data_IF_569221521384
#
_entry.id   IF_569221521384
#
_cell.length_a   1.000
_cell.length_b   1.000
_cell.length_c   1.000
_cell.angle_alpha   90.00
_cell.angle_beta   90.00
_cell.angle_gamma   90.00
#
_symmetry.space_group_name_H-M   'P 1'
#
loop_
_entity.id
_entity.type
_entity.pdbx_description
1 polymer ?
#
# COMPACT_ATOMS: atom_id res chain seq x y z
N UNK A 1 -2.18 27.88 24.53
CA UNK A 1 -1.93 28.33 23.11
C UNK A 1 -2.28 26.75 22.46
N UNK A 2 -3.88 27.25 21.85
CA UNK A 2 -4.44 26.10 20.53
C UNK A 2 -3.48 26.59 19.50
N UNK A 3 -2.06 26.29 19.18
CA UNK A 3 -1.63 25.72 17.95
C UNK A 3 -2.52 25.20 16.93
N UNK A 4 -3.16 26.36 16.04
CA UNK A 4 -3.96 26.00 15.37
C UNK A 4 -3.33 24.60 13.88
N UNK A 5 -3.99 23.42 14.34
CA UNK A 5 -3.57 22.19 13.34
C UNK A 5 -3.13 22.64 12.11
N UNK A 6 -1.98 22.60 11.75
CA UNK A 6 -1.89 22.50 10.10
C UNK A 6 -2.26 21.38 9.44
N UNK A 7 -3.61 21.17 8.81
CA UNK A 7 -3.72 19.44 8.50
C UNK A 7 -3.04 19.38 6.72
N UNK A 8 -2.76 20.91 6.28
CA UNK A 8 -1.92 20.56 4.90
C UNK A 8 -0.60 20.42 5.39
N UNK A 9 -0.14 20.91 6.24
CA UNK A 9 1.18 20.25 6.72
C UNK A 9 1.58 19.19 7.38
N UNK A 10 0.84 18.64 8.19
CA UNK A 10 0.55 17.24 8.87
C UNK A 10 0.33 16.46 7.28
N UNK A 11 -1.06 16.36 6.23
CA UNK A 11 -0.87 15.33 5.34
C UNK A 11 0.45 15.37 4.57
N UNK A 12 0.94 16.49 4.07
CA UNK A 12 2.29 16.63 2.81
C UNK A 12 3.66 16.23 3.84
N UNK A 13 3.89 15.80 5.49
CA UNK A 13 4.42 14.91 6.05
C UNK A 13 4.14 13.79 6.11
N UNK A 14 3.05 13.32 6.26
CA UNK A 14 2.59 11.71 5.85
C UNK A 14 2.57 11.06 4.51
N UNK A 15 2.30 12.09 3.96
CA UNK A 15 2.49 11.69 2.47
C UNK A 15 4.02 11.48 2.26
N UNK A 16 4.80 12.40 2.48
CA UNK A 16 6.31 12.10 1.95
C UNK A 16 6.89 11.03 3.03
N UNK A 17 6.62 11.14 4.10
CA UNK A 17 7.14 9.88 5.11
C UNK A 17 6.45 8.45 4.47
N UNK A 18 5.32 8.57 3.66
CA UNK A 18 4.46 7.26 3.39
C UNK A 18 5.32 7.09 2.12
N UNK A 19 5.65 7.58 0.93
CA UNK A 19 6.54 7.26 0.27
C UNK A 19 7.79 6.87 0.67
N UNK A 20 9.02 7.28 1.47
CA UNK A 20 10.23 7.00 2.06
C UNK A 20 9.66 5.67 2.54
N UNK A 21 9.24 5.45 3.24
CA UNK A 21 8.56 3.93 4.07
C UNK A 21 8.55 3.04 3.11
N UNK A 22 7.30 3.22 3.05
CA UNK A 22 7.09 2.28 1.80
C UNK A 22 7.96 2.59 0.74
N UNK A 23 9.02 2.94 -0.11
CA UNK A 23 10.13 2.57 -0.71
C UNK A 23 10.81 1.19 -0.22
N UNK A 24 11.30 1.01 0.87
CA UNK A 24 11.75 -0.28 1.80
C UNK A 24 11.12 -1.44 0.93
N UNK A 25 9.48 -2.10 0.80
CA UNK A 25 9.33 -2.57 0.29
C UNK A 25 9.69 -3.14 -1.35
N UNK A 26 10.49 -1.84 -1.85
CA UNK A 26 9.88 -1.96 -3.03
C UNK A 26 11.52 -1.70 -3.82
N UNK A 27 12.31 -1.45 -2.91
CA UNK A 27 13.51 -1.54 -3.50
C UNK A 27 14.03 -2.99 -3.42
N UNK A 28 13.65 -3.80 -3.27
CA UNK A 28 13.87 -5.40 -3.06
C UNK A 28 13.56 -6.19 -4.61
N UNK A 29 13.21 -5.38 -5.06
CA UNK A 29 12.62 -6.12 -7.24
C UNK A 29 13.67 -6.07 -7.56
N UNK A 30 14.37 -4.77 -8.00
CA UNK A 30 15.83 -4.61 -9.21
C UNK A 30 16.87 -5.36 -7.89
N UNK A 31 17.09 -5.39 -6.77
CA UNK A 31 18.33 -5.91 -5.98
C UNK A 31 18.21 -7.63 -6.10
N UNK A 32 17.02 -8.15 -6.53
CA UNK A 32 17.09 -9.17 -6.58
C UNK A 32 18.54 -9.88 -7.85
N UNK A 33 18.44 -9.84 -8.73
CA UNK A 33 19.44 -10.22 -9.67
C UNK A 33 20.92 -9.34 -9.17
N UNK A 34 21.07 -8.23 -8.38
CA UNK A 34 22.29 -8.03 -7.88
C UNK A 34 22.71 -8.68 -6.65
N UNK A 35 21.56 -9.10 -5.75
CA UNK A 35 21.53 -10.32 -5.03
C UNK A 35 22.35 -11.94 -5.31
N UNK A 36 21.74 -12.42 -6.27
CA UNK A 36 21.98 -13.20 -7.07
C UNK A 36 23.55 -13.08 -7.50
N UNK A 37 23.79 -12.46 -7.75
CA UNK A 37 24.82 -12.04 -8.41
C UNK A 37 26.49 -11.86 -6.80
N UNK A 38 25.91 -11.45 -6.42
CA UNK A 38 26.91 -10.45 -5.03
C UNK A 38 27.11 -11.54 -4.11
N UNK A 39 25.69 -12.69 -3.74
CA UNK A 39 25.83 -13.91 -2.68
C UNK A 39 26.31 -14.83 -3.62
N UNK A 40 26.45 -15.15 -4.95
CA UNK A 40 26.64 -16.43 -5.66
C UNK A 40 25.76 -17.38 -5.51
N UNK A 41 24.18 -16.87 -5.67
CA UNK A 41 22.82 -17.70 -5.28
C UNK A 41 21.87 -18.01 -6.11
N UNK A 42 20.77 -18.22 -6.59
CA UNK A 42 19.90 -18.61 -7.37
C UNK A 42 18.92 -17.04 -7.11
N UNK A 43 18.82 -16.27 -8.36
CA UNK A 43 17.45 -15.23 -8.27
C UNK A 43 16.16 -15.64 -7.44
N UNK A 44 15.87 -17.49 -7.70
CA UNK A 44 14.90 -17.57 -6.54
C UNK A 44 15.14 -17.54 -4.70
N UNK A 45 16.46 -17.78 -4.73
CA UNK A 45 16.74 -17.18 -3.63
C UNK A 45 17.07 -16.21 -2.91
N UNK A 46 17.31 -15.39 -3.76
CA UNK A 46 17.36 -13.94 -3.62
C UNK A 46 16.17 -12.75 -3.77
N UNK A 47 15.24 -13.65 -4.20
CA UNK A 47 13.56 -12.48 -3.90
C UNK A 47 13.33 -12.82 -2.91
N UNK A 48 13.71 -14.21 -2.03
CA UNK A 48 13.41 -14.13 -0.40
C UNK A 48 13.67 -12.53 0.35
N UNK A 49 14.33 -12.12 0.03
CA UNK A 49 14.81 -10.74 0.70
C UNK A 49 13.36 -9.70 0.31
N UNK A 50 12.58 -9.45 -0.40
CA UNK A 50 11.42 -9.54 -0.34
C UNK A 50 10.31 -10.03 -0.30
N UNK A 51 10.12 -11.17 -0.33
CA UNK A 51 8.78 -11.85 0.52
C UNK A 51 9.44 -11.85 1.89
N UNK A 52 10.16 -12.10 2.51
CA UNK A 52 10.18 -11.92 4.31
C UNK A 52 9.75 -10.77 4.71
N UNK A 53 10.55 -9.27 4.18
CA UNK A 53 9.81 -7.80 3.75
C UNK A 53 8.57 -8.07 4.35
N UNK A 54 7.92 -8.48 3.41
CA UNK A 54 6.37 -8.62 2.74
C UNK A 54 5.04 -8.84 3.78
N UNK A 55 6.11 -10.57 3.93
CA UNK A 55 5.18 -11.00 5.20
C UNK A 55 5.44 -11.00 6.92
N UNK A 56 6.26 -10.24 7.11
CA UNK A 56 6.68 -9.57 8.26
C UNK A 56 6.12 -8.49 8.55
N UNK A 57 6.04 -7.59 7.51
CA UNK A 57 5.57 -5.99 7.31
C UNK A 57 3.44 -6.31 7.15
N UNK A 58 3.51 -7.71 6.72
CA UNK A 58 1.79 -7.50 6.75
C UNK A 58 1.51 -8.06 7.87
N UNK A 59 2.16 -8.91 8.38
CA UNK A 59 1.68 -9.60 9.92
C UNK A 59 1.86 -8.60 11.09
N UNK A 60 3.05 -7.60 11.16
CA UNK A 60 2.86 -7.00 12.25
C UNK A 60 2.20 -5.41 11.72
N UNK A 61 1.74 -5.28 10.84
CA UNK A 61 0.19 -4.75 10.57
C UNK A 61 -0.86 -4.44 11.73
N UNK A 62 -1.05 -5.94 11.49
CA UNK A 62 -2.47 -6.39 12.54
C UNK A 62 -2.11 -5.84 14.31
N UNK A 63 -0.76 -5.50 14.65
CA UNK A 63 -0.85 -5.44 15.81
C UNK A 63 -0.51 -3.77 16.10
N UNK A 64 0.08 -3.11 15.35
CA UNK A 64 0.24 -1.76 15.78
C UNK A 64 -0.99 -0.67 15.98
N UNK A 65 -2.13 -1.02 15.63
CA UNK A 65 -3.08 -0.33 15.80
C UNK A 65 -3.22 -0.31 17.28
N UNK A 66 -3.05 -1.83 18.03
CA UNK A 66 -3.52 -1.68 19.19
C UNK A 66 -2.23 -1.06 20.07
N UNK A 67 -1.34 -1.56 19.39
CA UNK A 67 0.33 -1.04 19.93
C UNK A 67 -0.02 0.55 20.27
N UNK A 68 -0.19 1.27 18.99
CA UNK A 68 0.15 2.54 18.83
C UNK A 68 -1.09 3.31 20.08
N UNK A 69 -2.34 2.46 20.30
CA UNK A 69 -3.44 3.26 20.53
C UNK A 69 -3.22 2.95 22.38
N UNK A 70 -1.72 2.36 22.65
CA UNK A 70 -1.68 1.99 24.21
C UNK A 70 -0.13 3.12 24.44
N UNK A 71 0.38 2.87 23.33
CA UNK A 71 1.57 3.92 23.58
C UNK A 71 1.80 4.99 23.20
N UNK A 72 0.93 5.38 22.09
CA UNK A 72 0.69 6.99 21.56
C UNK A 72 0.82 6.65 20.11
N UNK A 73 0.42 7.32 19.22
CA UNK A 73 0.24 6.76 17.50
C UNK A 73 1.45 7.45 17.39
N UNK A 74 2.22 8.96 17.43
CA UNK A 74 3.25 9.37 16.58
C UNK A 74 4.72 8.71 17.48
N UNK A 75 4.25 8.31 19.06
CA UNK A 75 5.53 7.85 19.70
C UNK A 75 5.92 6.28 18.60
N UNK A 76 4.76 5.75 18.27
CA UNK A 76 4.77 3.99 17.48
C UNK A 76 5.27 4.60 16.36
N UNK A 77 5.28 5.53 15.52
CA UNK A 77 5.82 5.53 14.20
C UNK A 77 7.13 5.99 14.58
N UNK A 78 7.40 7.04 15.83
CA UNK A 78 8.95 7.19 15.79
C UNK A 78 9.58 5.70 16.01
N UNK A 79 9.23 5.17 17.40
CA UNK A 79 10.10 3.79 17.47
C UNK A 79 10.27 3.45 16.42
N UNK A 80 9.09 3.08 15.40
CA UNK A 80 9.36 2.38 13.82
C UNK A 80 10.59 2.81 13.31
N UNK A 81 10.40 4.27 13.22
CA UNK A 81 11.39 4.83 12.55
C UNK A 81 12.73 5.03 12.80
N UNK A 82 12.95 5.36 14.07
CA UNK A 82 14.42 5.02 14.75
C UNK A 82 15.00 3.47 14.40
N UNK A 83 13.73 2.46 14.40
CA UNK A 83 14.21 0.48 14.55
C UNK A 83 14.47 0.76 12.61
N UNK A 84 13.69 1.62 11.62
CA UNK A 84 14.08 1.88 10.21
C UNK A 84 15.89 2.20 10.02
N UNK A 85 15.88 3.23 10.85
CA UNK A 85 17.28 3.92 10.84
C UNK A 85 18.00 2.86 11.02
N UNK A 86 18.43 2.58 12.13
CA UNK A 86 19.36 1.35 12.69
C UNK A 86 19.35 0.32 11.85
N UNK A 87 18.25 -0.77 11.31
CA UNK A 87 18.38 -1.65 10.51
C UNK A 87 19.01 -1.21 8.91
N UNK A 88 18.79 -0.24 8.51
CA UNK A 88 18.91 0.11 7.14
C UNK A 88 20.84 0.67 7.46
N UNK A 89 21.07 0.92 8.48
CA UNK A 89 22.40 0.86 8.60
C UNK A 89 22.89 0.00 8.71
N UNK A 90 22.84 -0.89 9.72
CA UNK A 90 23.32 -1.95 9.79
C UNK A 90 23.33 -2.97 8.23
N UNK A 91 22.14 -2.83 7.45
CA UNK A 91 22.44 -3.65 5.89
C UNK A 91 23.37 -2.89 4.89
N UNK A 92 23.10 -2.09 5.24
CA UNK A 92 24.64 -1.06 4.52
C UNK A 92 25.86 -1.29 4.80
N UNK A 93 26.45 -2.19 5.94
CA UNK A 93 27.61 -2.79 6.41
C UNK A 93 27.54 -4.46 6.12
N UNK A 94 26.56 -5.15 5.29
CA UNK A 94 26.93 -6.58 5.59
C UNK A 94 27.40 -6.89 4.59
N UNK A 95 27.44 -8.28 4.75
CA UNK A 95 28.41 -9.02 3.52
C UNK A 95 27.57 -10.85 3.76
N UNK A 96 26.66 -10.98 4.29
CA UNK A 96 26.01 -12.02 4.38
C UNK A 96 24.52 -11.94 3.98
N UNK A 97 24.26 -12.61 3.05
CA UNK A 97 22.93 -13.33 2.73
C UNK A 97 21.65 -13.39 3.73
N UNK A 98 22.55 -14.61 4.85
CA UNK A 98 21.71 -14.99 6.01
C UNK A 98 21.27 -13.52 7.01
N UNK A 99 22.13 -13.01 7.33
CA UNK A 99 21.93 -11.56 7.68
C UNK A 99 21.05 -10.88 7.06
N UNK A 100 21.04 -10.19 6.06
CA UNK A 100 20.30 -9.72 5.45
C UNK A 100 19.21 -9.70 5.70
N UNK A 101 19.29 -11.25 5.54
CA UNK A 101 17.12 -12.11 5.25
C UNK A 101 16.76 -11.21 6.98
N UNK A 102 17.49 -11.70 7.67
CA UNK A 102 17.16 -11.50 9.09
C UNK A 102 16.80 -10.11 9.56
N UNK A 103 17.94 -9.38 8.59
CA UNK A 103 17.94 -7.35 9.02
C UNK A 103 16.49 -7.01 8.11
N UNK A 104 16.30 -7.84 6.90
CA UNK A 104 14.74 -7.62 6.18
C UNK A 104 13.29 -8.07 6.72
N UNK A 105 13.81 -9.18 7.88
CA UNK A 105 12.53 -9.56 8.49
C UNK A 105 11.99 -8.53 9.41
N UNK A 106 13.06 -7.96 10.47
CA UNK A 106 12.88 -6.99 10.68
C UNK A 106 12.47 -5.81 10.71
N UNK A 107 13.10 -5.31 9.69
CA UNK A 107 12.99 -4.02 8.46
C UNK A 107 11.44 -3.90 8.68
N UNK A 108 10.85 -4.80 8.01
CA UNK A 108 9.64 -5.03 7.54
C UNK A 108 8.82 -4.83 9.02
N UNK A 109 9.09 -5.31 10.18
CA UNK A 109 8.36 -5.27 11.31
C UNK A 109 8.72 -3.57 11.57
N UNK A 110 9.30 -3.05 11.93
CA UNK A 110 9.78 -1.22 12.31
C UNK A 110 8.49 -0.67 11.23
N UNK A 111 8.90 -0.86 9.75
CA UNK A 111 7.96 -0.25 8.79
C UNK A 111 6.76 -0.20 8.71
N UNK A 112 5.70 -1.55 9.17
CA UNK A 112 4.29 -1.35 9.88
C UNK A 112 4.15 -0.63 11.08
N UNK A 113 4.99 0.18 11.52
CA UNK A 113 4.36 0.61 12.23
C UNK A 113 3.99 2.57 11.63
N UNK A 114 3.98 2.28 10.27
CA UNK A 114 3.49 3.68 9.60
C UNK A 114 2.48 3.76 9.28
N UNK A 115 2.12 2.61 8.10
CA UNK A 115 0.99 2.74 7.47
C UNK A 115 -0.37 2.50 8.78
N UNK A 116 -0.63 1.79 9.19
CA UNK A 116 -1.94 1.42 10.24
C UNK A 116 -2.29 2.65 11.20
N UNK A 117 -0.78 3.21 11.61
CA UNK A 117 -1.16 4.00 12.43
C UNK A 117 -1.12 5.41 11.71
N UNK A 118 -0.89 6.02 10.79
CA UNK A 118 -0.90 7.19 10.76
C UNK A 118 -2.28 7.28 9.90
N UNK A 119 -2.77 6.78 9.14
CA UNK A 119 -4.15 6.31 8.73
C UNK A 119 -5.51 6.11 10.20
N UNK A 120 -5.04 5.64 11.22
CA UNK A 120 -5.68 5.76 12.27
C UNK A 120 -5.72 7.41 12.94
N UNK A 121 -4.40 7.85 13.17
CA UNK A 121 -4.03 9.17 13.45
C UNK A 121 -4.95 10.16 12.67
N UNK A 122 -4.95 10.32 11.54
CA UNK A 122 -5.95 11.15 10.69
C UNK A 122 -6.97 10.66 10.71
N UNK A 123 -8.11 9.55 10.96
CA UNK A 123 -8.79 9.31 11.42
C UNK A 123 -9.60 9.97 12.97
N UNK A 124 -8.30 9.84 14.02
CA UNK A 124 -8.96 10.57 15.21
C UNK A 124 -8.81 12.12 15.01
N UNK A 125 -7.68 12.83 14.20
CA UNK A 125 -7.15 13.90 14.34
C UNK A 125 -7.92 15.00 13.39
N UNK A 126 -8.44 14.55 12.27
CA UNK A 126 -9.17 15.26 11.10
C UNK A 126 -10.59 15.38 11.46
N UNK A 127 -10.83 16.39 11.21
CA UNK A 127 -12.58 16.67 10.46
C UNK A 127 -13.12 16.12 9.76
N UNK A 128 -14.54 15.75 9.62
CA UNK A 128 -14.95 13.91 8.62
C UNK A 128 -14.75 14.76 7.39
N UNK A 129 -14.88 16.16 7.23
CA UNK A 129 -14.57 16.27 5.51
C UNK A 129 -13.10 16.10 5.09
N UNK A 130 -12.28 16.51 6.27
CA UNK A 130 -10.65 16.86 5.51
C UNK A 130 -9.88 15.32 5.53
N UNK A 131 -10.77 14.49 6.64
CA UNK A 131 -9.95 12.94 6.70
C UNK A 131 -10.26 11.52 5.05
N UNK A 132 -10.98 11.66 4.72
CA UNK A 132 -10.71 11.29 3.60
C UNK A 132 -9.98 11.64 2.52
N UNK A 133 -9.72 12.87 2.19
CA UNK A 133 -8.34 13.67 1.52
C UNK A 133 -7.19 13.05 1.91
N UNK A 134 -7.19 13.03 3.44
CA UNK A 134 -5.72 12.75 3.95
C UNK A 134 -5.69 11.47 4.02
N UNK A 135 -6.50 10.83 4.20
CA UNK A 135 -6.04 9.38 3.70
C UNK A 135 -6.28 8.92 2.64
N UNK A 136 -6.62 9.58 1.19
CA UNK A 136 -6.08 10.04 0.08
C UNK A 136 -4.56 9.89 -0.68
N UNK A 137 -4.15 11.17 0.31
CA UNK A 137 -3.15 11.31 0.07
C UNK A 137 -1.80 10.32 0.44
N UNK A 138 -2.29 9.44 1.76
CA UNK A 138 -1.19 8.93 2.19
C UNK A 138 -1.56 7.43 1.49
N UNK A 139 -2.58 6.78 0.73
CA UNK A 139 -2.87 6.08 0.45
C UNK A 139 -2.18 5.63 -0.85
N UNK A 140 -2.11 7.05 -1.72
CA UNK A 140 -1.57 7.76 -2.87
C UNK A 140 0.07 7.76 -2.97
N UNK A 141 1.07 7.93 -1.85
CA UNK A 141 2.28 7.75 -1.34
C UNK A 141 2.68 6.50 -1.13
N UNK A 142 1.59 5.44 -0.55
CA UNK A 142 2.09 3.66 -0.74
C UNK A 142 1.91 3.59 -2.27
N UNK A 143 1.32 3.88 -2.98
CA UNK A 143 1.45 3.54 -4.14
C UNK A 143 2.63 3.85 -5.12
N UNK A 144 2.93 5.13 -5.05
CA UNK A 144 3.56 6.16 -6.00
C UNK A 144 4.92 5.70 -5.28
N UNK A 145 5.28 4.84 -3.61
CA UNK A 145 6.81 4.20 -3.33
C UNK A 145 6.90 3.20 -4.37
N UNK A 146 6.13 2.26 -4.77
CA UNK A 146 6.06 1.42 -5.80
C UNK A 146 7.28 1.90 -7.20
N UNK A 147 6.79 3.13 -7.51
CA UNK A 147 7.49 3.31 -8.28
C UNK A 147 8.52 3.83 -8.23
N UNK A 148 8.91 4.83 -7.31
CA UNK A 148 10.19 5.65 -6.51
C UNK A 148 10.92 4.87 -5.82
N UNK A 149 10.68 3.59 -5.43
CA UNK A 149 11.30 3.16 -4.76
C UNK A 149 12.49 1.91 -5.46
N UNK A 150 11.90 1.71 -6.41
CA UNK A 150 12.60 0.39 -7.61
C UNK A 150 12.85 1.48 -8.43
N UNK A 151 13.02 3.01 -8.62
CA UNK A 151 13.92 3.79 -9.61
C UNK A 151 15.24 4.21 -8.77
N UNK A 152 14.88 4.42 -7.76
CA UNK A 152 15.75 4.32 -6.50
C UNK A 152 16.79 3.93 -6.72
N UNK A 153 16.42 2.15 -6.56
CA UNK A 153 17.18 0.98 -6.20
C UNK A 153 18.19 1.02 -7.84
N UNK A 154 17.75 1.11 -8.39
CA UNK A 154 17.82 0.83 -9.96
C UNK A 154 18.59 1.96 -10.48
N UNK A 155 18.96 3.72 -10.12
CA UNK A 155 19.51 4.55 -10.62
C UNK A 155 20.82 4.14 -9.65
N UNK A 156 20.58 4.03 -8.18
CA UNK A 156 21.72 4.07 -7.19
C UNK A 156 22.64 3.14 -7.22
N UNK A 157 22.06 1.60 -7.95
CA UNK A 157 23.38 0.39 -8.27
C UNK A 157 23.66 0.94 -9.70
N UNK A 158 23.29 1.62 -10.72
CA UNK A 158 23.75 1.71 -11.75
C UNK A 158 25.15 2.78 -11.67
N UNK A 159 25.24 3.73 -10.47
CA UNK A 159 25.92 4.47 -10.21
C UNK A 159 26.68 4.06 -9.51
N UNK A 160 26.52 2.95 -7.94
CA UNK A 160 27.39 2.49 -7.24
C UNK A 160 27.45 1.18 -7.19
N UNK A 161 26.72 1.08 -5.48
CA UNK A 161 26.55 -0.32 -4.91
C UNK A 161 25.35 -0.74 -4.66
N UNK A 162 24.53 -1.58 -3.94
CA UNK A 162 23.62 -2.13 -3.13
C UNK A 162 23.42 -1.14 -1.98
N UNK A 163 24.76 -1.17 -1.37
CA UNK A 163 24.64 -1.14 0.31
C UNK A 163 24.33 0.70 0.07
N UNK A 164 24.81 1.16 -0.61
CA UNK A 164 24.26 2.64 -0.52
C UNK A 164 22.70 2.90 -1.26
N UNK A 165 21.91 2.28 -1.28
CA UNK A 165 20.41 2.20 -1.47
C UNK A 165 20.26 2.58 0.25
N UNK A 166 20.75 1.49 1.02
CA UNK A 166 20.83 1.35 2.53
C UNK A 166 20.94 2.63 3.16
N UNK A 167 21.96 3.15 3.08
CA UNK A 167 22.76 4.65 3.24
C UNK A 167 21.59 5.74 2.86
N UNK A 168 20.94 5.75 1.56
CA UNK A 168 20.60 6.65 1.29
C UNK A 168 18.44 6.67 2.07
N UNK A 169 18.37 5.22 2.31
CA UNK A 169 17.10 5.02 3.18
C UNK A 169 17.52 5.61 4.01
N UNK A 170 18.39 4.98 5.19
CA UNK A 170 19.02 5.65 6.52
C UNK A 170 18.68 7.11 6.60
N UNK A 171 19.18 8.21 5.80
CA UNK A 171 19.81 9.48 5.50
C UNK A 171 17.76 10.12 4.94
N UNK A 172 16.97 9.20 4.67
CA UNK A 172 15.97 9.75 4.30
C UNK A 172 14.83 9.43 5.70
N UNK A 173 14.95 8.38 6.32
CA UNK A 173 14.55 7.86 7.76
C UNK A 173 14.59 8.62 8.59
N UNK A 174 15.83 9.38 8.81
CA UNK A 174 16.40 10.52 9.94
C UNK A 174 15.54 11.67 9.70
N UNK A 175 15.53 12.33 8.36
CA UNK A 175 14.83 13.20 7.88
C UNK A 175 13.26 13.47 8.24
N UNK A 176 12.62 12.03 7.91
CA UNK A 176 10.88 12.23 8.36
C UNK A 176 10.75 12.52 9.20
N UNK A 177 12.11 11.30 10.30
CA UNK A 177 12.00 11.07 11.96
C UNK A 177 11.90 12.34 12.63
N UNK A 178 12.75 13.47 11.98
CA UNK A 178 12.83 14.87 12.39
C UNK A 178 11.52 15.94 12.27
N UNK A 179 10.84 15.54 11.33
CA UNK A 179 10.04 16.37 10.59
C UNK A 179 8.75 16.08 11.25
N UNK A 180 8.14 14.30 11.24
CA UNK A 180 7.37 14.10 12.16
C UNK A 180 7.59 14.61 13.53
N UNK A 181 8.72 14.46 14.26
CA UNK A 181 9.28 14.50 15.77
C UNK A 181 8.75 16.22 15.81
N UNK A 182 9.07 17.21 15.06
CA UNK A 182 8.48 18.86 15.06
C UNK A 182 7.41 19.29 14.96
N UNK A 183 6.67 18.22 14.12
CA UNK A 183 5.61 19.01 13.59
C UNK A 183 4.61 18.53 13.76
N UNK A 184 4.52 16.73 13.93
CA UNK A 184 3.25 16.49 14.24
C UNK A 184 2.76 15.94 15.47
N UNK A 185 1.90 16.47 16.66
CA UNK A 185 1.57 16.46 17.40
C UNK A 185 0.62 15.19 17.80
N UNK A 186 0.97 14.59 19.29
CA UNK A 186 0.16 13.36 19.76
C UNK A 186 -1.01 13.51 19.92
N UNK A 187 -1.43 11.93 19.46
CA UNK A 187 -3.01 11.93 19.66
C UNK A 187 -3.30 11.96 20.61
N UNK A 188 -5.05 12.69 21.22
CA UNK A 188 -5.06 12.59 22.51
C UNK A 188 -6.18 11.42 22.70
N UNK A 189 -6.18 10.61 22.03
CA UNK A 189 -6.79 8.86 22.12
C UNK A 189 -5.47 8.00 22.41
N UNK A 190 -5.25 7.49 23.86
CA UNK A 190 -4.46 6.77 24.56
C UNK A 190 -5.05 6.29 25.60
N UNK A 191 -5.00 5.02 25.53
CA UNK A 191 -5.34 3.98 26.98
C UNK A 191 -4.13 3.49 27.11
N UNK A 192 -3.66 3.59 28.31
CA UNK A 192 -2.47 3.21 28.79
C UNK A 192 -2.20 1.74 29.40
N UNK A 193 -3.60 1.86 29.99
CA UNK A 193 -4.50 0.31 30.72
C UNK A 193 -4.51 -0.45 29.40
N UNK A 194 -4.62 -0.71 28.41
CA UNK A 194 -5.31 -1.50 27.38
C UNK A 194 -4.06 -2.67 27.84
N UNK A 195 -4.68 -3.90 27.76
CA UNK A 195 -4.01 -4.83 27.77
C UNK A 195 -3.35 -5.83 26.44
N UNK A 196 -2.40 -5.72 25.41
CA UNK A 196 -2.34 -6.46 24.47
C UNK A 196 -3.28 -7.52 24.39
N UNK A 197 -2.83 -8.16 25.13
CA UNK A 197 -3.17 -9.49 25.53
C UNK A 197 -4.48 -9.61 25.33
N UNK A 198 -5.56 -8.80 25.04
CA UNK A 198 -6.91 -8.03 24.66
C UNK A 198 -7.55 -8.01 23.13
N UNK A 199 -6.05 -7.94 22.52
CA UNK A 199 -6.00 -8.19 20.81
C UNK A 199 -7.08 -8.78 20.03
N UNK A 200 -7.10 -10.28 20.93
CA UNK A 200 -7.98 -11.25 20.07
C UNK A 200 -9.47 -11.12 20.61
N UNK A 201 -9.64 -10.49 22.07
CA UNK A 201 -10.60 -10.35 22.25
C UNK A 201 -11.95 -9.57 21.08
N UNK A 202 -11.41 -8.41 20.56
CA UNK A 202 -11.48 -7.57 19.32
C UNK A 202 -12.16 -8.24 18.23
N UNK A 203 -11.72 -9.54 18.18
CA UNK A 203 -12.03 -10.55 17.30
C UNK A 203 -13.53 -10.99 17.17
N UNK A 204 -14.39 -10.90 18.60
CA UNK A 204 -15.33 -10.82 18.76
C UNK A 204 -16.41 -9.90 17.94
N UNK A 205 -15.79 -8.99 18.02
CA UNK A 205 -16.41 -7.34 17.54
C UNK A 205 -16.82 -7.69 15.96
N UNK A 206 -15.86 -8.44 15.37
CA UNK A 206 -16.30 -8.68 13.71
C UNK A 206 -17.85 -9.35 13.19
N UNK A 207 -18.33 -10.03 14.14
CA UNK A 207 -19.45 -10.75 14.21
C UNK A 207 -20.82 -9.42 13.60
N UNK A 208 -20.64 -8.48 14.52
CA UNK A 208 -21.61 -7.90 14.40
C UNK A 208 -21.08 -6.36 13.33
N UNK A 209 -20.09 -6.30 12.66
CA UNK A 209 -20.05 -5.82 12.42
C UNK A 209 -20.03 -5.75 10.28
N UNK A 210 -20.54 -6.29 10.05
CA UNK A 210 -20.93 -6.90 8.22
C UNK A 210 -20.63 -5.61 7.33
N UNK A 211 -20.60 -4.52 7.19
CA UNK A 211 -19.92 -3.63 6.82
C UNK A 211 -18.97 -3.67 6.40
N UNK A 212 -17.89 -3.54 8.13
CA UNK A 212 -16.26 -3.81 7.77
C UNK A 212 -16.15 -5.13 7.10
N UNK A 213 -16.64 -6.35 7.28
CA UNK A 213 -16.00 -7.45 6.37
C UNK A 213 -16.32 -7.16 4.86
N UNK A 214 -17.17 -6.43 4.43
CA UNK A 214 -17.51 -6.08 2.95
C UNK A 214 -16.50 -5.54 2.61
N UNK A 215 -16.00 -4.32 3.48
CA UNK A 215 -14.42 -3.47 3.13
C UNK A 215 -13.59 -4.05 3.00
N UNK A 216 -13.12 -5.38 3.90
CA UNK A 216 -12.51 -5.99 4.11
C UNK A 216 -11.88 -6.74 2.63
N UNK A 217 -12.83 -7.65 2.31
CA UNK A 217 -13.45 -8.32 0.80
C UNK A 217 -12.94 -7.67 0.00
N UNK A 218 -12.76 -5.90 -0.20
CA UNK A 218 -13.03 -5.03 -1.22
C UNK A 218 -11.60 -5.06 -1.48
N UNK A 219 -11.26 -4.71 0.24
CA UNK A 219 -9.68 -4.32 0.39
C UNK A 219 -8.84 -5.40 -0.16
N UNK A 220 -9.09 -7.29 0.23
CA UNK A 220 -8.13 -8.17 -0.19
C UNK A 220 -8.26 -7.95 -2.02
N UNK A 221 -9.23 -7.50 -2.45
CA UNK A 221 -9.16 -7.61 -4.19
C UNK A 221 -8.69 -6.65 -5.03
N UNK A 222 -8.06 -5.68 -4.45
CA UNK A 222 -7.74 -4.16 -4.75
C UNK A 222 -5.92 -4.42 -4.87
N UNK A 223 -5.66 -4.64 -3.86
CA UNK A 223 -3.99 -4.84 -4.44
C UNK A 223 -3.41 -6.15 -5.24
N UNK A 224 -5.02 -7.22 -4.72
CA UNK A 224 -4.13 -8.40 -5.77
C UNK A 224 -4.64 -8.21 -7.62
N UNK A 225 -5.78 -7.40 -7.80
CA UNK A 225 -5.72 -7.37 -8.94
C UNK A 225 -4.79 -6.33 -9.54
N UNK A 226 -4.62 -5.20 -8.63
CA UNK A 226 -3.29 -4.00 -9.14
C UNK A 226 -1.94 -4.92 -9.59
N UNK A 227 -1.50 -6.12 -8.55
CA UNK A 227 -0.18 -6.27 -8.85
C UNK A 227 -0.14 -7.58 -10.40
N UNK A 228 -1.46 -8.54 -10.39
CA UNK A 228 -1.49 -9.27 -10.74
C UNK A 228 -1.75 -8.45 -12.26
N UNK A 229 -2.50 -7.65 -12.77
CA UNK A 229 -2.39 -6.50 -13.98
C UNK A 229 -1.25 -6.36 -13.98
N UNK A 230 -0.78 -5.87 -13.29
CA UNK A 230 1.35 -4.92 -13.86
C UNK A 230 1.95 -6.40 -13.96
N UNK A 231 1.48 -7.44 -13.54
CA UNK A 231 2.28 -8.95 -13.99
C UNK A 231 2.11 -9.41 -15.23
N UNK A 232 0.86 -9.31 -15.62
CA UNK A 232 0.53 -9.74 -16.99
C UNK A 232 0.82 -9.05 -17.96
N UNK A 233 0.09 -7.41 -17.58
CA UNK A 233 1.13 -6.54 -18.53
C UNK A 233 2.06 -6.35 -19.23
N UNK A 234 3.06 -6.37 -18.21
CA UNK A 234 4.59 -6.79 -18.64
C UNK A 234 4.70 -7.84 -19.84
N UNK A 235 4.56 -8.94 -19.58
CA UNK A 235 4.50 -10.24 -19.94
C UNK A 235 3.65 -9.75 -21.77
N UNK A 236 2.27 -9.42 -21.30
CA UNK A 236 1.53 -8.76 -22.79
C UNK A 236 2.52 -7.88 -23.82
N UNK A 237 3.16 -6.87 -22.86
CA UNK A 237 3.92 -6.16 -23.80
C UNK A 237 4.89 -6.08 -24.50
N UNK A 238 5.50 -7.29 -23.67
CA UNK A 238 7.01 -7.71 -24.49
C UNK A 238 6.56 -9.07 -25.00
N UNK A 239 5.25 -9.63 -25.44
CA UNK A 239 5.55 -10.55 -26.22
C UNK A 239 5.11 -10.19 -27.67
N UNK A 240 4.70 -11.14 -28.82
CA UNK A 240 5.48 -11.07 -30.08
C UNK A 240 3.62 -10.25 -30.47
N UNK A 241 2.16 -10.86 -29.58
CA UNK A 241 1.24 -10.19 -30.30
C UNK A 241 1.01 -8.98 -30.28
N UNK A 242 1.94 -7.96 -28.77
CA UNK A 242 2.25 -6.31 -29.17
C UNK A 242 3.66 -5.91 -29.38
N UNK A 243 4.46 -7.10 -29.67
CA UNK A 243 5.99 -6.71 -30.07
C UNK A 243 6.35 -4.82 -29.49
N UNK A 244 6.40 -4.60 -27.92
CA UNK A 244 6.88 -3.58 -27.48
C UNK A 244 8.20 -4.04 -26.87
N UNK A 245 9.32 -3.48 -26.42
CA UNK A 245 10.48 -3.70 -25.48
C UNK A 245 10.38 -2.98 -24.17
N UNK A 246 10.98 -4.21 -23.33
CA UNK A 246 11.27 -4.18 -21.73
C UNK A 246 11.11 -2.92 -21.57
N UNK A 247 11.64 -1.67 -22.26
CA UNK A 247 11.39 -0.59 -21.99
C UNK A 247 10.25 0.59 -22.30
N UNK A 248 9.60 -0.23 -23.25
CA UNK A 248 8.38 0.32 -23.62
C UNK A 248 7.66 -0.10 -22.42
N UNK A 249 7.80 -1.31 -21.67
CA UNK A 249 6.83 -1.60 -20.64
C UNK A 249 6.98 -0.68 -19.02
N UNK A 250 8.06 -0.61 -18.84
CA UNK A 250 8.88 0.22 -18.18
C UNK A 250 8.33 1.94 -18.22
N UNK A 251 8.15 2.27 -19.27
CA UNK A 251 7.89 3.69 -19.56
C UNK A 251 6.08 3.95 -19.36
N UNK A 252 5.56 2.67 -19.84
CA UNK A 252 3.98 2.56 -19.20
C UNK A 252 3.40 2.47 -17.76
N UNK A 253 4.61 1.91 -17.24
CA UNK A 253 4.44 1.29 -16.05
C UNK A 253 4.26 3.17 -15.30
N UNK A 254 5.19 4.13 -15.55
CA UNK A 254 5.54 5.22 -15.45
C UNK A 254 3.84 6.34 -15.20
N UNK A 255 3.57 5.90 -16.84
CA UNK A 255 1.96 6.85 -16.92
C UNK A 255 1.33 6.28 -15.92
N UNK A 256 1.30 5.15 -15.29
CA UNK A 256 0.55 4.74 -13.87
C UNK A 256 1.07 5.99 -13.33
N UNK A 257 0.98 6.69 -12.86
CA UNK A 257 1.33 7.78 -11.75
C UNK A 257 0.78 9.09 -11.81
N UNK A 258 0.06 8.81 -13.20
CA UNK A 258 -1.08 9.65 -13.52
C UNK A 258 -2.02 9.14 -12.92
N UNK A 259 -2.64 8.11 -13.02
CA UNK A 259 -4.00 7.50 -12.55
C UNK A 259 -3.66 7.37 -10.51
N UNK A 260 -2.29 7.09 -10.57
CA UNK A 260 -2.50 7.53 -9.28
C UNK A 260 -2.71 8.84 -8.19
N UNK A 261 -1.94 10.08 -9.29
CA UNK A 261 -2.34 10.91 -8.40
C UNK A 261 -3.63 11.84 -8.37
N UNK A 262 -4.53 11.02 -9.76
CA UNK A 262 -5.50 11.60 -9.95
C UNK A 262 -6.62 11.05 -8.46
N UNK A 263 -5.84 10.44 -7.90
CA UNK A 263 -6.54 10.00 -6.31
C UNK A 263 -6.45 10.93 -5.38
N UNK A 264 -5.72 11.64 -5.66
CA UNK A 264 -6.16 12.64 -4.54
C UNK A 264 -6.97 13.71 -4.59
N UNK A 265 -7.66 13.80 -5.75
CA UNK A 265 -9.21 14.10 -5.75
C UNK A 265 -10.53 13.33 -5.04
N UNK A 266 -10.01 11.79 -4.57
CA UNK A 266 -11.03 10.83 -4.20
C UNK A 266 -11.72 11.58 -2.68
N UNK A 267 -11.14 12.56 -2.09
CA UNK A 267 -11.51 13.40 -1.25
C UNK A 267 -12.68 14.19 -1.36
N UNK A 268 -12.64 14.93 -2.45
CA UNK A 268 -13.52 15.98 -2.87
C UNK A 268 -14.91 15.19 -3.24
N UNK A 269 -14.46 14.13 -4.36
CA UNK A 269 -15.05 13.62 -5.12
C UNK A 269 -16.19 12.81 -4.12
N UNK A 270 -16.09 11.88 -3.57
CA UNK A 270 -16.28 11.43 -2.01
C UNK A 270 -17.31 12.38 -1.37
N UNK A 271 -16.74 13.28 -0.91
CA UNK A 271 -17.52 14.63 -0.23
C UNK A 271 -18.72 15.08 -1.28
N UNK A 272 -18.66 15.20 -2.90
CA UNK A 272 -19.73 15.33 -2.96
C UNK A 272 -21.06 14.10 -3.63
N UNK A 273 -20.51 13.38 -3.72
CA UNK A 273 -20.85 11.72 -4.12
C UNK A 273 -21.47 10.61 -3.34
N UNK A 274 -20.70 10.63 -2.04
CA UNK A 274 -20.62 10.35 -1.00
C UNK A 274 -19.69 8.77 -1.55
N UNK A 275 -19.08 8.26 -0.59
CA UNK A 275 -18.19 7.30 -0.33
C UNK A 275 -18.36 6.15 -1.16
N UNK A 276 -19.42 5.24 -1.03
CA UNK A 276 -19.80 4.06 -1.36
C UNK A 276 -20.06 4.17 -3.25
N UNK A 277 -20.55 5.42 -3.77
CA UNK A 277 -20.68 6.02 -4.93
C UNK A 277 -19.19 5.90 -5.56
N UNK A 278 -18.55 6.71 -4.98
CA UNK A 278 -16.84 6.43 -5.42
C UNK A 278 -16.40 4.96 -5.52
N UNK A 279 -16.16 4.37 -4.72
CA UNK A 279 -16.09 2.81 -4.68
C UNK A 279 -16.77 1.81 -5.73
N UNK A 280 -17.66 2.18 -5.82
CA UNK A 280 -18.36 1.61 -6.89
C UNK A 280 -17.74 1.99 -8.54
N UNK A 281 -17.82 3.48 -8.25
CA UNK A 281 -17.04 4.13 -9.82
C UNK A 281 -15.93 3.76 -10.27
N UNK A 282 -15.09 3.20 -8.69
CA UNK A 282 -13.56 2.89 -9.27
C UNK A 282 -13.37 1.89 -9.79
N UNK A 283 -14.48 0.58 -8.99
CA UNK A 283 -14.40 -0.89 -9.82
C UNK A 283 -15.10 -0.84 -10.88
N UNK A 284 -16.08 -0.32 -11.10
CA UNK A 284 -16.17 -0.32 -12.95
C UNK A 284 -15.39 0.03 -14.06
N UNK A 285 -14.63 1.40 -13.38
CA UNK A 285 -13.52 1.86 -14.06
C UNK A 285 -12.54 0.94 -14.21
N UNK A 286 -12.20 0.32 -13.10
CA UNK A 286 -10.93 -0.95 -13.09
C UNK A 286 -11.44 -2.38 -13.80
N UNK A 287 -12.48 -2.73 -14.03
CA UNK A 287 -12.99 -3.74 -14.37
C UNK A 287 -13.17 -3.62 -15.80
N UNK A 288 -13.61 -2.49 -16.01
CA UNK A 288 -13.91 -2.41 -17.82
C UNK A 288 -12.19 -1.92 -18.43
N UNK A 289 -11.65 -1.07 -17.79
CA UNK A 289 -10.46 -1.10 -18.17
C UNK A 289 -9.43 -2.64 -18.53
N UNK A 290 -9.81 -3.39 -17.46
CA UNK A 290 -9.37 -4.74 -17.67
C UNK A 290 -9.44 -5.31 -18.75
N UNK A 291 -11.20 -5.55 -19.23
CA UNK A 291 -11.31 -6.14 -20.09
C UNK A 291 -10.94 -5.59 -21.02
N UNK A 292 -11.07 -4.61 -21.56
CA UNK A 292 -10.25 -3.58 -22.48
C UNK A 292 -8.99 -3.61 -22.96
N UNK A 293 -7.94 -3.85 -21.70
CA UNK A 293 -6.65 -4.19 -21.82
C UNK A 293 -6.67 -6.13 -22.89
N UNK A 294 -7.50 -6.64 -22.43
CA UNK A 294 -7.36 -8.45 -22.56
C UNK A 294 -7.85 -7.83 -24.06
N UNK A 295 -8.41 -7.01 -25.07
CA UNK A 295 -8.60 -7.33 -26.24
C UNK A 295 -8.05 -5.91 -27.01
N UNK A 296 -6.78 -5.55 -26.71
CA UNK A 296 -6.38 -4.26 -26.98
C UNK A 296 -4.81 -4.71 -27.63
N UNK A 297 -4.67 -4.73 -28.65
CA UNK A 297 -2.81 -5.14 -29.21
C UNK A 297 -2.65 -3.56 -29.16
N UNK A 298 -2.90 -2.47 -29.49
CA UNK A 298 -1.98 -1.10 -29.31
C UNK A 298 -1.82 -0.57 -28.04
N UNK A 299 -0.29 -0.43 -28.43
CA UNK A 299 0.25 -0.06 -27.16
C UNK A 299 -0.35 1.32 -26.51
N UNK A 300 -0.22 2.56 -27.11
CA UNK A 300 -1.03 3.78 -26.51
C UNK A 300 -2.26 3.10 -25.81
N UNK A 301 -3.18 2.62 -26.25
CA UNK A 301 -4.42 2.45 -25.69
C UNK A 301 -4.14 1.24 -24.53
N UNK A 302 -3.21 0.60 -24.79
CA UNK A 302 -2.67 -0.39 -23.53
C UNK A 302 -2.38 0.54 -22.08
N UNK A 303 -1.32 1.15 -22.62
CA UNK A 303 -1.12 2.52 -21.78
C UNK A 303 -2.21 3.09 -21.18
N UNK A 304 -3.31 3.47 -21.63
CA UNK A 304 -4.14 4.81 -21.79
C UNK A 304 -5.13 3.45 -20.68
N UNK A 305 -5.79 2.14 -21.10
CA UNK A 305 -6.36 1.68 -20.27
C UNK A 305 -5.29 1.51 -18.82
N UNK A 306 -4.49 1.25 -18.49
CA UNK A 306 -3.52 0.60 -17.77
C UNK A 306 -3.63 1.55 -16.84
N UNK A 307 -3.46 3.03 -17.31
CA UNK A 307 -3.74 4.37 -16.36
C UNK A 307 -4.78 4.30 -15.60
N UNK A 308 -6.29 4.18 -16.98
CA UNK A 308 -7.61 4.24 -15.55
C UNK A 308 -7.80 3.32 -14.92
N UNK A 309 -7.26 2.16 -15.09
CA UNK A 309 -7.14 0.53 -14.39
C UNK A 309 -6.83 1.56 -12.72
N UNK A 310 -5.25 1.85 -13.03
CA UNK A 310 -4.37 2.66 -12.08
C UNK A 310 -5.31 3.61 -10.85
N UNK A 311 -5.97 4.60 -11.69
CA UNK A 311 -6.70 5.55 -11.15
C UNK A 311 -7.71 4.51 -10.28
N UNK A 312 -8.53 3.82 -11.00
CA UNK A 312 -9.94 2.77 -10.44
C UNK A 312 -9.34 2.04 -9.33
N UNK A 313 -8.05 1.62 -9.11
CA UNK A 313 -7.78 1.37 -7.39
C UNK A 313 -7.30 2.16 -6.64
N UNK A 314 -6.92 3.36 -7.04
CA UNK A 314 -6.24 4.56 -6.56
C UNK A 314 -7.13 5.43 -5.41
N UNK A 315 -8.17 5.00 -6.46
CA UNK A 315 -9.48 5.88 -5.75
C UNK A 315 -10.59 5.00 -4.66
N UNK A 316 -10.10 3.69 -4.91
CA UNK A 316 -10.83 2.86 -4.10
C UNK A 316 -10.49 2.43 -3.31
N UNK A 317 -9.00 2.40 -3.09
CA UNK A 317 -8.24 2.62 -1.60
C UNK A 317 -8.44 3.22 -0.30
N UNK A 318 -8.48 4.96 -0.75
CA UNK A 318 -8.60 5.64 0.17
C UNK A 318 -10.27 5.53 0.51
N UNK A 319 -11.26 5.39 -0.38
CA UNK A 319 -12.49 5.45 0.21
C UNK A 319 -13.01 3.71 0.33
N UNK A 320 -12.47 2.80 0.20
CA UNK A 320 -12.59 1.06 1.26
C UNK A 320 -12.00 1.64 2.59
N UNK A 321 -10.76 2.35 3.05
CA UNK A 321 -10.17 2.94 4.50
C UNK A 321 -11.12 3.75 4.97
N UNK A 322 -11.69 4.17 4.42
CA UNK A 322 -12.33 5.97 4.38
C UNK A 322 -13.98 4.99 5.14
N UNK A 323 -14.10 4.12 4.46
CA UNK A 323 -15.80 3.54 5.01
C UNK A 323 -15.22 2.88 6.09
N UNK A 324 -14.73 2.07 6.18
CA UNK A 324 -14.10 1.27 7.72
C UNK A 324 -14.17 2.77 8.76
N UNK A 325 -12.82 3.49 9.00
CA UNK A 325 -13.15 4.34 9.54
C UNK A 325 -14.26 4.85 10.09
N UNK A 326 -15.55 4.93 9.23
CA UNK A 326 -16.39 5.74 9.09
C UNK A 326 -17.85 4.84 9.66
N UNK A 327 -17.23 3.58 9.89
CA UNK A 327 -18.54 2.83 10.53
C UNK A 327 -18.30 1.89 11.76
N UNK A 328 -17.08 2.37 12.34
CA UNK A 328 -15.92 1.52 13.33
C UNK A 328 -16.19 3.13 14.11
N UNK A 329 -17.23 3.08 15.15
CA UNK A 329 -16.99 3.90 16.45
C UNK A 329 -16.34 3.73 17.83
N UNK A 330 -15.87 2.38 17.78
CA UNK A 330 -14.89 1.96 18.90
C UNK A 330 -13.75 0.70 18.19
N UNK A 331 -12.74 0.95 18.85
CA UNK A 331 -11.64 0.09 18.70
C UNK A 331 -11.02 0.33 17.23
N UNK A 332 -11.13 1.68 16.97
CA UNK A 332 -10.73 2.52 15.17
C UNK A 332 -9.33 1.73 15.10
N UNK A 333 -8.09 1.85 15.75
CA UNK A 333 -7.31 1.51 15.21
C UNK A 333 -7.13 0.04 14.84
N UNK A 334 -7.60 -0.92 15.78
CA UNK A 334 -7.65 -2.66 15.39
C UNK A 334 -8.60 -2.51 13.72
N UNK A 335 -9.13 -2.35 13.84
CA UNK A 335 -10.20 -2.01 12.56
C UNK A 335 -9.23 -1.85 11.27
N UNK A 336 -8.51 -0.77 11.47
CA UNK A 336 -8.07 0.10 10.78
C UNK A 336 -6.24 -0.63 10.12
N UNK A 337 -6.18 -1.49 11.56
CA UNK A 337 -4.90 -2.67 11.39
C UNK A 337 -4.88 -3.58 10.43
N UNK A 338 -6.55 -4.38 10.85
CA UNK A 338 -7.07 -5.41 10.16
C UNK A 338 -6.73 -4.91 8.36
N UNK A 339 -7.41 -4.12 8.42
CA UNK A 339 -7.44 -3.43 6.97
C UNK A 339 -6.51 -3.52 6.09
N UNK A 340 -5.76 -2.73 6.60
CA UNK A 340 -3.96 -2.09 6.21
C UNK A 340 -3.62 -4.04 6.01
N UNK A 341 -3.57 -4.88 6.73
CA UNK A 341 -2.89 -6.15 6.75
C UNK A 341 -3.78 -6.61 5.46
N UNK A 342 -4.69 -6.97 5.31
CA UNK A 342 -5.76 -7.58 4.31
C UNK A 342 -5.65 -6.86 3.26
N UNK A 343 -5.36 -5.81 2.94
CA UNK A 343 -4.74 -4.91 1.89
C UNK A 343 -3.51 -5.57 1.14
N UNK A 344 -2.69 -5.24 1.95
CA UNK A 344 -1.64 -6.01 1.90
C UNK A 344 -0.92 -6.97 1.82
N UNK A 345 -2.30 -8.47 1.87
CA UNK A 345 -2.32 -9.63 1.93
C UNK A 345 -2.47 -9.92 0.51
N UNK A 346 -2.67 -8.83 0.03
CA UNK A 346 -3.21 -9.12 -1.67
C UNK A 346 -2.01 -9.07 -2.41
N UNK A 347 -1.21 -8.49 -1.74
CA UNK A 347 0.39 -8.44 -2.46
C UNK A 347 1.38 -10.09 -2.41
N UNK A 348 0.55 -10.46 -1.40
CA UNK A 348 1.12 -11.98 -1.55
C UNK A 348 0.30 -12.65 -2.43
N UNK A 349 -1.05 -12.77 -2.09
CA UNK A 349 -2.09 -13.86 -2.99
C UNK A 349 -1.52 -13.42 -4.41
N UNK A 350 -1.56 -12.03 -4.72
CA UNK A 350 -1.21 -11.59 -6.45
C UNK A 350 -0.60 -12.57 -6.84
N UNK A 351 1.13 -12.94 -6.39
CA UNK A 351 2.09 -14.08 -7.31
C UNK A 351 1.93 -15.33 -7.41
N UNK A 352 0.95 -15.78 -6.05
CA UNK A 352 0.32 -17.19 -5.73
C UNK A 352 -0.65 -17.37 -7.05
N UNK A 353 -1.73 -16.53 -7.28
CA UNK A 353 -3.06 -16.49 -8.25
C UNK A 353 -2.24 -16.86 -9.95
N UNK A 354 -1.17 -15.98 -10.05
CA UNK A 354 -0.19 -15.68 -11.88
C UNK A 354 0.53 -17.38 -11.26
N UNK A 355 0.93 -17.59 -10.70
CA UNK A 355 1.52 -19.08 -11.22
C UNK A 355 0.44 -20.16 -10.97
N UNK A 356 -0.97 -20.15 -10.83
CA UNK A 356 -2.26 -20.35 -11.45
C UNK A 356 -2.31 -20.00 -13.23
N UNK A 357 -2.37 -18.44 -13.48
CA UNK A 357 -2.37 -18.27 -14.44
C UNK A 357 -1.63 -18.03 -15.86
N UNK A 358 -0.22 -18.00 -15.06
CA UNK A 358 0.49 -17.84 -16.43
C UNK A 358 0.53 -18.69 -17.31
N UNK A 359 0.77 -19.73 -17.36
CA UNK A 359 0.54 -21.18 -17.88
C UNK A 359 -0.86 -21.50 -18.82
N UNK A 360 -1.55 -19.90 -18.71
CA UNK A 360 -2.64 -20.12 -19.73
C UNK A 360 -2.22 -18.89 -20.62
N UNK A 361 -1.50 -19.63 -21.97
CA UNK A 361 -1.30 -19.33 -23.08
C UNK A 361 -1.93 -17.53 -23.75
N UNK A 362 -2.93 -17.66 -23.08
CA UNK A 362 -3.88 -16.50 -23.93
C UNK A 362 -4.10 -15.04 -22.79
N UNK A 363 -3.31 -14.65 -23.01
CA UNK A 363 -3.54 -12.90 -22.57
C UNK A 363 -5.22 -12.57 -22.27
N UNK A 364 -5.73 -12.85 -22.85
CA UNK A 364 -7.48 -11.92 -23.05
C UNK A 364 -7.71 -12.69 -21.71
N UNK A 365 -7.95 -14.17 -21.53
CA UNK A 365 -8.23 -14.77 -20.43
C UNK A 365 -7.89 -14.57 -19.52
N UNK A 366 -6.23 -14.36 -19.10
CA UNK A 366 -5.71 -13.72 -17.64
C UNK A 366 -6.18 -12.69 -16.82
N UNK A 367 -6.68 -11.28 -18.07
CA UNK A 367 -6.92 -10.36 -17.72
C UNK A 367 -8.67 -10.54 -17.80
N UNK A 368 -9.27 -11.17 -18.00
CA UNK A 368 -10.77 -11.37 -17.56
C UNK A 368 -10.80 -12.36 -16.59
N UNK A 369 -10.05 -13.09 -15.50
CA UNK A 369 -9.86 -14.09 -14.53
C UNK A 369 -9.44 -13.11 -13.69
N UNK A 370 -8.82 -11.35 -13.92
CA UNK A 370 -8.56 -10.58 -12.84
C UNK A 370 -9.73 -9.85 -12.98
N UNK A 371 -10.14 -9.60 -14.15
CA UNK A 371 -11.66 -8.88 -13.87
C UNK A 371 -13.00 -9.20 -13.20
N UNK A 372 -12.92 -10.77 -13.01
CA UNK A 372 -13.79 -11.46 -12.50
C UNK A 372 -13.50 -11.07 -10.82
N UNK A 373 -12.52 -11.00 -10.29
CA UNK A 373 -11.88 -10.91 -8.51
C UNK A 373 -12.93 -9.70 -8.48
N UNK A 374 -12.43 -8.48 -9.95
CA UNK A 374 -12.87 -6.73 -9.55
C UNK A 374 -14.27 -6.95 -9.71
N UNK A 375 -15.42 -7.68 -10.67
CA UNK A 375 -16.77 -8.02 -10.55
C UNK A 375 -16.92 -8.56 -8.94
N UNK A 376 -16.73 -9.74 -8.51
CA UNK A 376 -16.90 -9.60 -7.27
C UNK A 376 -16.75 -8.86 -6.34
N UNK A 377 -15.45 -7.76 -5.93
CA UNK A 377 -15.37 -7.20 -5.44
C UNK A 377 -16.49 -5.89 -5.32
N UNK A 378 -16.87 -5.53 -6.96
CA UNK A 378 -18.18 -4.48 -7.33
C UNK A 378 -19.67 -4.94 -6.86
N UNK A 379 -19.61 -6.73 -6.90
CA UNK A 379 -21.03 -7.30 -6.08
C UNK A 379 -21.21 -7.11 -4.75
N UNK A 380 -19.65 -7.11 -3.69
CA UNK A 380 -19.80 -6.96 -2.66
C UNK A 380 -19.95 -5.24 -2.30
N UNK A 381 -19.19 -4.28 -2.95
CA UNK A 381 -19.75 -2.75 -2.93
C UNK A 381 -20.50 -2.65 -3.29
N UNK A 382 -21.58 -3.36 -4.01
CA UNK A 382 -23.12 -2.74 -4.02
C UNK A 382 -23.76 -3.26 -2.81
N UNK A 383 -22.98 -4.07 -2.14
CA UNK A 383 -24.35 -4.33 -0.60
C UNK A 383 -24.03 -3.34 0.27
N UNK A 384 -22.78 -2.51 0.18
CA UNK A 384 -22.42 -1.24 1.05
C UNK A 384 -23.53 -0.65 1.35
N UNK A 385 -24.26 0.18 2.66
CA UNK A 385 -25.28 0.84 3.01
C UNK A 385 -24.84 2.36 2.72
N UNK A 386 -25.77 2.71 1.62
CA UNK A 386 -25.59 4.40 1.12
C UNK A 386 -25.51 5.10 2.58
N UNK A 387 -24.95 5.88 2.62
CA UNK A 387 -24.98 6.85 4.43
C UNK A 387 -25.90 6.10 5.19
N UNK A 388 -25.58 5.82 6.39
CA UNK A 388 -25.75 6.14 7.95
C UNK A 388 -26.08 7.38 8.07
N UNK A 389 -27.76 8.10 7.83
CA UNK A 389 -27.48 9.23 8.68
C UNK A 389 -26.78 9.36 10.14
N UNK A 390 -25.64 10.18 9.95
CA UNK A 390 -25.26 10.16 11.26
C UNK A 390 -26.55 11.16 12.18
N UNK A 391 -27.23 10.85 12.88
CA UNK A 391 -28.18 10.94 13.77
C UNK A 391 -27.35 11.84 14.78
N UNK A 392 -27.81 13.24 14.08
CA UNK A 392 -27.25 14.44 14.98
C UNK A 392 -27.23 14.33 16.60
#
# INVERSE_FOLDING_TARGET
>A
METSMNYNRMTTIFFISGIIVMASLYTALPLTSVFAKDFGISNAVASLNGVIFSITYSLSCLFYGTISEKFGRIRTILFGLIGLVIICLLIGFIHSFTLLIILRAIQGICAAAFSPVSITYVTEMYSPVKRVTAISFISTSFMLSGVIGQNLSEIVVRYSNWHMVYFILTLLYIFIAVLIYKYIPESPVKNPQLKLVGFFKNFKDFKDNKIVILCYLISLSLLTMFISMYTIFNHYITSDIVGGSEATAINAKLFGIIGMLLSLLAGRISDRTGVKHVIVGALIVSIVSLILMGFTTNVILLVIWSVLFVGGIAFAIPSTISKVGMVVNRNQGFFLSVNTFILFLGTAIAPLLMILIQPLSNFTLQFIIIAAIGIIALIVALLLPRRKNVIR
#
